data_IF_670015733800
#
_entry.id   IF_670015733800
#
_cell.length_a   1.000
_cell.length_b   1.000
_cell.length_c   1.000
_cell.angle_alpha   90.00
_cell.angle_beta   90.00
_cell.angle_gamma   90.00
#
_symmetry.space_group_name_H-M   'P 1'
#
loop_
_entity.id
_entity.type
_entity.pdbx_description
1 polymer ?
#
# COMPACT_ATOMS: atom_id res chain seq x y z
N UNK A 1 -1.30 -10.55 -23.21
CA UNK A 1 -1.09 -10.08 -21.78
C UNK A 1 -0.15 -11.49 -21.13
N UNK A 2 0.95 -11.54 -21.06
CA UNK A 2 1.79 -12.53 -19.62
C UNK A 2 0.64 -13.27 -18.76
N UNK A 3 0.71 -15.01 -18.64
CA UNK A 3 -0.23 -14.92 -17.90
C UNK A 3 0.94 -15.82 -16.66
N UNK A 4 0.61 -15.82 -15.34
CA UNK A 4 1.19 -16.11 -14.11
C UNK A 4 0.55 -17.32 -13.81
N UNK A 5 1.02 -18.60 -13.74
CA UNK A 5 0.42 -19.60 -12.63
C UNK A 5 1.25 -19.81 -11.09
N UNK A 6 0.90 -19.53 -10.42
CA UNK A 6 0.86 -19.60 -9.01
C UNK A 6 0.49 -21.11 -8.49
N UNK A 7 1.37 -21.70 -8.40
CA UNK A 7 0.94 -23.48 -7.69
C UNK A 7 2.08 -23.37 -6.64
N UNK A 8 1.24 -24.29 -5.72
CA UNK A 8 2.04 -25.12 -4.21
C UNK A 8 1.41 -23.68 -3.12
N UNK A 9 0.63 -22.98 -3.27
CA UNK A 9 -0.42 -22.29 -2.39
C UNK A 9 -0.80 -23.10 -1.15
N UNK A 10 -0.53 -22.64 0.19
CA UNK A 10 -1.56 -23.33 1.26
C UNK A 10 -2.58 -23.29 0.52
N UNK A 11 -3.51 -23.78 1.44
CA UNK A 11 -5.20 -23.47 1.42
C UNK A 11 -5.45 -21.97 2.49
N UNK A 12 -4.74 -22.18 3.26
CA UNK A 12 -5.08 -20.63 4.35
C UNK A 12 -3.99 -19.52 3.82
N UNK A 13 -3.22 -19.60 2.83
CA UNK A 13 -2.63 -18.43 1.65
C UNK A 13 -4.03 -18.22 1.18
N UNK A 14 -4.18 -18.93 0.23
CA UNK A 14 -5.31 -19.08 -0.82
C UNK A 14 -6.44 -17.98 -0.03
N UNK A 15 -6.89 -18.75 0.95
CA UNK A 15 -8.20 -18.21 2.11
C UNK A 15 -7.93 -16.39 2.27
N UNK A 16 -6.72 -16.36 3.26
CA UNK A 16 -6.55 -15.08 3.61
C UNK A 16 -6.27 -14.05 2.05
N UNK A 17 -5.78 -14.40 0.91
CA UNK A 17 -5.93 -13.52 -0.24
C UNK A 17 -7.34 -13.47 -0.82
N UNK A 18 -8.35 -14.35 -0.13
CA UNK A 18 -9.14 -13.86 -0.55
C UNK A 18 -10.60 -13.02 0.52
N UNK A 19 -9.94 -13.25 1.69
CA UNK A 19 -10.77 -12.34 2.52
C UNK A 19 -9.90 -11.21 2.52
N UNK A 20 -8.72 -10.86 2.03
CA UNK A 20 -7.90 -9.34 1.48
C UNK A 20 -8.99 -8.85 0.63
N UNK A 21 -9.00 -9.89 -0.46
CA UNK A 21 -9.69 -9.19 -1.80
C UNK A 21 -10.62 -8.67 -1.22
N UNK A 22 -11.85 -9.38 -0.84
CA UNK A 22 -12.92 -8.91 -0.64
C UNK A 22 -13.37 -7.85 0.60
N UNK A 23 -12.34 -8.01 1.42
CA UNK A 23 -12.73 -6.63 2.01
C UNK A 23 -12.17 -5.32 1.70
N UNK A 24 -11.12 -5.53 0.41
CA UNK A 24 -11.19 -4.13 -0.70
C UNK A 24 -12.45 -4.34 -1.70
N UNK A 25 -12.92 -5.01 -2.04
CA UNK A 25 -14.02 -5.44 -2.63
C UNK A 25 -13.56 -5.58 -3.74
N UNK A 26 -12.69 -6.53 -4.54
CA UNK A 26 -11.98 -6.69 -5.51
C UNK A 26 -12.35 -8.33 -5.89
N UNK A 27 -12.14 -8.49 -7.12
CA UNK A 27 -11.44 -10.22 -7.03
C UNK A 27 -10.36 -10.60 -7.21
N UNK A 28 -9.87 -12.00 -6.71
CA UNK A 28 -8.55 -12.34 -6.07
C UNK A 28 -7.57 -11.91 -7.34
N UNK A 29 -8.00 -12.10 -8.55
CA UNK A 29 -7.48 -11.83 -9.99
C UNK A 29 -6.73 -10.20 -9.78
N UNK A 30 -7.78 -9.40 -9.37
CA UNK A 30 -7.40 -8.18 -9.48
C UNK A 30 -6.56 -8.02 -8.29
N UNK A 31 -6.54 -8.02 -6.72
CA UNK A 31 -6.31 -8.19 -5.66
C UNK A 31 -4.65 -8.18 -6.11
N UNK A 32 -4.15 -9.96 -6.47
CA UNK A 32 -3.16 -10.47 -6.68
C UNK A 32 -2.28 -9.35 -7.88
N UNK A 33 -2.77 -8.51 -9.25
CA UNK A 33 -2.61 -7.77 -10.09
C UNK A 33 -2.18 -6.68 -9.41
N UNK A 34 -3.09 -6.43 -8.60
CA UNK A 34 -2.14 -4.72 -8.29
C UNK A 34 -1.06 -5.15 -7.23
N UNK A 35 -1.17 -5.79 -6.34
CA UNK A 35 0.38 -6.27 -5.47
C UNK A 35 1.11 -6.68 -6.17
N UNK A 36 1.10 -6.95 -7.47
CA UNK A 36 2.45 -7.63 -8.08
C UNK A 36 3.08 -6.29 -8.97
N UNK A 37 2.08 -5.47 -9.25
CA UNK A 37 2.51 -3.92 -10.28
C UNK A 37 2.30 -3.22 -9.61
N UNK A 38 2.02 -3.30 -8.03
CA UNK A 38 2.15 -1.74 -6.99
C UNK A 38 3.85 -2.16 -6.39
N UNK A 39 4.09 -3.30 -6.65
CA UNK A 39 5.32 -3.53 -5.87
C UNK A 39 4.98 -4.35 -4.40
N UNK A 40 5.95 -5.79 -3.85
CA UNK A 40 5.73 -5.94 -2.55
C UNK A 40 6.59 -4.41 -2.03
N UNK A 41 5.69 -3.70 -0.92
CA UNK A 41 6.37 -2.67 -0.22
C UNK A 41 7.65 -3.20 -0.38
N UNK A 42 8.71 -2.34 -1.20
CA UNK A 42 10.10 -3.13 -0.46
C UNK A 42 10.37 -2.54 0.39
N UNK A 43 11.07 -3.96 1.36
CA UNK A 43 11.69 -3.25 2.68
C UNK A 43 12.70 -2.64 2.09
N UNK A 44 12.62 -0.93 2.18
CA UNK A 44 13.83 -0.60 1.86
C UNK A 44 14.89 -0.47 3.40
N UNK A 45 15.97 -1.33 2.88
CA UNK A 45 17.05 -1.11 4.17
C UNK A 45 17.51 0.26 4.94
N UNK A 46 16.67 0.97 4.11
CA UNK A 46 17.54 2.71 4.94
C UNK A 46 16.41 2.76 5.93
N UNK A 47 17.44 3.04 7.01
CA UNK A 47 17.19 3.29 7.77
C UNK A 47 16.32 4.33 8.32
N UNK A 48 15.06 5.21 8.86
CA UNK A 48 14.91 6.14 9.26
C UNK A 48 15.49 6.85 10.13
N UNK A 49 16.10 8.08 9.81
CA UNK A 49 16.90 9.17 11.19
C UNK A 49 16.19 10.12 11.81
N UNK A 50 16.15 10.34 12.98
CA UNK A 50 15.86 11.58 13.17
C UNK A 50 15.59 12.41 12.47
N UNK A 51 16.81 12.85 11.68
CA UNK A 51 16.42 14.11 10.70
C UNK A 51 15.72 13.99 9.30
N UNK A 52 15.51 13.19 8.85
CA UNK A 52 14.03 12.80 8.05
C UNK A 52 13.09 12.84 8.47
N UNK A 53 12.74 12.97 9.99
CA UNK A 53 11.33 12.94 10.51
C UNK A 53 11.56 14.67 10.72
N UNK A 54 12.03 15.19 11.23
CA UNK A 54 12.16 16.76 11.12
C UNK A 54 11.93 17.38 9.78
N UNK A 55 13.06 17.03 8.58
CA UNK A 55 12.40 17.06 6.96
C UNK A 55 11.39 16.55 6.69
N UNK A 56 10.62 15.74 6.97
CA UNK A 56 9.42 15.81 6.78
C UNK A 56 8.15 17.01 7.61
N UNK A 57 8.30 16.82 8.66
CA UNK A 57 7.67 17.76 9.60
C UNK A 57 7.79 19.02 8.92
N UNK A 58 9.18 19.43 8.96
CA UNK A 58 8.68 21.09 8.42
C UNK A 58 8.49 20.77 6.60
N UNK A 59 8.15 19.80 5.76
CA UNK A 59 7.48 19.89 4.61
C UNK A 59 6.79 19.85 4.68
N UNK A 60 5.98 19.20 5.43
CA UNK A 60 4.29 18.89 5.55
C UNK A 60 3.38 19.13 6.22
N UNK A 61 4.19 20.78 6.64
CA UNK A 61 3.75 21.67 8.13
C UNK A 61 1.80 21.94 7.78
N UNK A 62 1.55 22.02 6.76
CA UNK A 62 0.69 22.91 6.20
C UNK A 62 -0.45 21.26 6.20
N UNK A 63 -0.13 20.18 6.42
CA UNK A 63 -0.98 19.26 6.93
C UNK A 63 -2.28 19.81 8.15
N UNK A 64 -1.31 20.47 9.16
CA UNK A 64 -1.50 20.69 10.32
C UNK A 64 -2.42 21.65 10.23
N UNK A 65 -2.75 22.63 9.27
CA UNK A 65 -3.48 23.53 8.68
C UNK A 65 -4.97 23.30 8.78
N UNK A 66 -5.87 23.36 9.79
CA UNK A 66 -7.76 22.65 8.99
C UNK A 66 -7.68 24.00 7.94
N UNK A 67 -7.41 25.47 7.58
CA UNK A 67 -8.12 25.97 6.16
C UNK A 67 -7.70 25.12 5.14
N UNK A 68 -5.99 24.75 5.17
CA UNK A 68 -5.61 24.35 4.38
C UNK A 68 -6.11 22.58 3.67
N UNK A 69 -6.54 21.82 4.73
CA UNK A 69 -7.06 20.76 4.84
C UNK A 69 -8.41 20.89 3.86
N UNK A 70 -9.18 21.76 4.43
CA UNK A 70 -10.46 22.29 4.14
C UNK A 70 -10.74 22.22 2.73
N UNK A 71 -9.61 23.66 2.29
CA UNK A 71 -9.64 23.90 1.09
C UNK A 71 -9.54 22.68 0.13
N UNK A 72 -7.98 21.67 0.28
CA UNK A 72 -8.04 20.89 -0.61
C UNK A 72 -8.73 19.65 -0.83
N UNK A 73 -10.39 19.70 0.04
CA UNK A 73 -11.04 18.62 -0.57
C UNK A 73 -12.44 18.62 -0.22
N UNK A 74 -12.40 20.25 -1.24
CA UNK A 74 -13.45 21.11 -1.52
C UNK A 74 -13.49 20.21 -2.91
#
# INVERSE_FOLDING_TARGET
MPNVLIRGLSAAAVERIDEDAAALGLSRNEYLRRRFEDGLPMQSDVAVSAEDWARSADAFVDLADPDVMDAAWR
#
